data_IF_686488747777
#
_entry.id   IF_686488747777
#
_cell.length_a   1.000
_cell.length_b   1.000
_cell.length_c   1.000
_cell.angle_alpha   90.00
_cell.angle_beta   90.00
_cell.angle_gamma   90.00
#
_symmetry.space_group_name_H-M   'P 1'
#
loop_
_entity.id
_entity.type
_entity.pdbx_description
1 polymer ?
#
# COMPACT_ATOMS: atom_id res chain seq x y z
N UNK A 1 22.59 47.59 -4.19
CA UNK A 1 23.00 46.03 -4.40
C UNK A 1 22.88 44.69 -2.81
N UNK A 2 23.15 45.37 -1.58
CA UNK A 2 23.05 44.47 -0.68
C UNK A 2 21.88 45.05 -0.26
N UNK A 3 21.09 45.90 0.13
CA UNK A 3 19.78 46.25 0.49
C UNK A 3 18.97 45.67 0.05
N UNK A 4 18.78 45.61 -1.82
CA UNK A 4 18.53 44.70 -2.44
C UNK A 4 18.20 43.12 -2.00
N UNK A 5 19.48 42.48 -2.05
CA UNK A 5 19.94 41.14 -1.51
C UNK A 5 19.00 40.68 0.26
N UNK A 6 18.89 41.81 0.79
CA UNK A 6 18.38 41.66 2.33
C UNK A 6 16.83 41.92 1.77
N UNK A 7 16.40 42.06 1.39
CA UNK A 7 15.13 42.50 0.93
C UNK A 7 14.43 40.98 0.09
N UNK A 8 15.44 40.31 -0.75
CA UNK A 8 14.83 39.54 -1.47
C UNK A 8 14.96 37.81 -0.40
N UNK A 9 16.43 38.21 1.11
CA UNK A 9 16.37 37.40 2.00
C UNK A 9 15.16 37.27 2.45
N UNK A 10 14.02 38.10 3.02
CA UNK A 10 13.27 38.53 3.82
C UNK A 10 11.77 38.21 3.21
N UNK A 11 12.03 38.45 1.69
CA UNK A 11 10.89 37.84 1.10
C UNK A 11 10.50 36.72 1.08
N UNK A 12 11.79 35.64 1.09
CA UNK A 12 11.87 33.98 0.85
C UNK A 12 11.61 33.70 1.94
N UNK A 13 12.38 34.45 3.52
CA UNK A 13 11.98 33.72 4.74
C UNK A 13 10.40 34.16 4.66
N UNK A 14 9.55 34.74 4.27
CA UNK A 14 8.47 34.88 4.79
C UNK A 14 7.51 33.99 3.83
N UNK A 15 8.08 33.90 2.73
CA UNK A 15 7.40 33.12 1.78
C UNK A 15 7.59 31.22 2.62
N UNK A 16 8.69 31.13 3.01
CA UNK A 16 8.97 29.76 3.63
C UNK A 16 8.14 29.46 4.78
N UNK A 17 7.94 30.80 5.64
CA UNK A 17 7.08 31.01 6.62
C UNK A 17 5.98 30.75 6.39
N UNK A 18 5.53 31.26 5.80
CA UNK A 18 4.05 31.37 4.98
C UNK A 18 3.65 29.57 4.55
N UNK A 19 4.48 29.13 4.06
CA UNK A 19 4.10 27.96 3.25
C UNK A 19 4.38 27.09 4.50
N UNK A 20 5.42 26.79 5.57
CA UNK A 20 5.39 26.14 6.54
C UNK A 20 3.93 26.04 7.48
N UNK A 21 3.53 27.36 7.00
CA UNK A 21 2.12 27.69 8.07
C UNK A 21 1.05 26.96 7.02
N UNK A 22 1.05 27.02 6.38
CA UNK A 22 0.02 26.70 5.02
C UNK A 22 -0.22 24.71 5.18
N UNK A 23 0.72 24.56 4.99
CA UNK A 23 1.22 23.00 5.34
C UNK A 23 0.88 22.73 6.95
N UNK A 24 0.98 22.99 7.63
CA UNK A 24 0.45 22.75 8.84
C UNK A 24 -0.49 22.48 9.07
N UNK A 25 -1.40 23.76 8.45
CA UNK A 25 -2.88 23.49 8.45
C UNK A 25 -3.58 22.86 7.77
N UNK A 26 -3.41 22.42 6.34
CA UNK A 26 -3.22 21.55 5.71
C UNK A 26 -3.53 20.29 6.51
N UNK A 27 -2.09 20.03 7.27
CA UNK A 27 -2.43 18.43 7.84
C UNK A 27 -3.13 18.78 9.08
N UNK A 28 -3.34 19.60 9.75
CA UNK A 28 -4.55 19.50 10.65
C UNK A 28 -6.13 19.15 10.36
N UNK A 29 -5.92 20.01 8.88
CA UNK A 29 -7.77 19.91 8.15
C UNK A 29 -7.35 18.72 7.87
N UNK A 30 -6.85 17.30 6.99
CA UNK A 30 -6.36 15.95 7.04
C UNK A 30 -6.67 15.24 8.36
N UNK A 31 -6.27 15.73 9.69
CA UNK A 31 -6.47 14.92 10.43
C UNK A 31 -8.15 14.72 11.25
N UNK A 32 -8.39 16.43 11.19
CA UNK A 32 -9.97 16.35 11.67
C UNK A 32 -10.85 15.90 10.83
N UNK A 33 -10.62 15.92 9.07
CA UNK A 33 -11.71 15.16 8.59
C UNK A 33 -11.48 13.42 8.78
N UNK A 34 -9.93 13.21 9.20
CA UNK A 34 -9.74 11.90 9.39
C UNK A 34 -10.32 11.07 10.69
N UNK A 35 -10.64 12.26 11.56
CA UNK A 35 -11.46 12.18 12.66
C UNK A 35 -12.80 11.94 12.38
N UNK A 36 -13.23 12.75 11.86
CA UNK A 36 -14.67 12.58 11.21
C UNK A 36 -15.06 11.54 10.18
N UNK A 37 -14.03 11.09 9.82
CA UNK A 37 -14.58 9.77 9.08
C UNK A 37 -14.35 8.71 10.15
N UNK A 38 -13.65 8.80 10.84
CA UNK A 38 -13.89 7.47 11.79
C UNK A 38 -15.01 7.65 12.53
N UNK A 39 -15.72 8.27 13.00
CA UNK A 39 -16.90 8.13 13.40
C UNK A 39 -17.78 7.71 12.56
N UNK A 40 -17.69 6.83 11.19
CA UNK A 40 -19.10 5.99 10.29
C UNK A 40 -18.99 5.06 11.37
N UNK A 41 -20.47 4.73 11.50
CA UNK A 41 -20.95 3.62 12.27
C UNK A 41 -20.80 1.94 11.89
N UNK A 42 -20.53 1.89 10.61
CA UNK A 42 -19.61 0.99 9.99
C UNK A 42 -18.24 0.52 10.79
N UNK A 43 -17.07 1.55 10.85
CA UNK A 43 -16.73 1.03 11.23
C UNK A 43 -16.32 0.84 12.88
N UNK A 44 -17.36 1.28 13.72
CA UNK A 44 -17.07 0.60 15.08
C UNK A 44 -18.11 -0.60 15.15
N UNK A 45 -18.16 -1.32 14.05
CA UNK A 45 -18.49 -2.45 14.29
C UNK A 45 -17.63 -3.37 14.60
N UNK A 46 -18.25 -4.57 15.43
CA UNK A 46 -17.31 -5.65 16.03
C UNK A 46 -16.56 -6.04 14.68
N UNK A 47 -15.30 -6.73 14.88
CA UNK A 47 -14.82 -7.13 13.94
C UNK A 47 -14.42 -6.43 12.33
N UNK A 48 -14.77 -5.11 12.88
CA UNK A 48 -14.18 -4.12 11.55
C UNK A 48 -12.24 -3.97 11.84
N UNK A 49 -11.96 -3.28 10.98
CA UNK A 49 -10.52 -3.56 10.50
C UNK A 49 -9.93 -1.91 10.70
N UNK A 50 -10.69 -1.14 10.35
CA UNK A 50 -10.50 0.66 10.17
C UNK A 50 -10.04 1.11 11.21
N UNK A 51 -10.79 0.69 12.70
CA UNK A 51 -10.17 0.91 13.99
C UNK A 51 -8.36 0.85 14.18
N UNK A 52 -8.35 0.12 13.59
CA UNK A 52 -6.66 -0.38 13.38
C UNK A 52 -5.48 0.06 12.52
N UNK A 53 -6.25 1.12 11.52
CA UNK A 53 -5.01 1.73 10.67
C UNK A 53 -4.47 2.63 11.55
N UNK A 54 -3.14 2.22 10.87
CA UNK A 54 -2.03 3.10 11.44
C UNK A 54 -0.89 3.21 10.69
N UNK A 55 -0.50 4.78 10.50
CA UNK A 55 0.13 4.99 9.00
C UNK A 55 2.22 4.92 10.24
N UNK A 56 3.06 4.12 9.94
CA UNK A 56 4.14 4.15 10.42
C UNK A 56 5.58 3.99 9.12
N UNK A 57 5.26 3.53 8.68
CA UNK A 57 5.79 3.55 7.10
C UNK A 57 5.36 3.28 6.20
N UNK A 58 3.57 2.88 6.01
CA UNK A 58 2.97 3.16 4.44
C UNK A 58 2.44 4.01 4.16
N UNK A 59 1.89 4.51 3.42
CA UNK A 59 1.79 5.93 2.57
C UNK A 59 0.45 6.16 3.42
N UNK A 60 -0.75 5.54 3.96
CA UNK A 60 -1.76 6.10 4.35
C UNK A 60 -2.26 4.94 5.83
N UNK A 61 -2.63 3.81 5.96
CA UNK A 61 -2.81 3.43 7.60
C UNK A 61 -2.75 2.07 7.17
N UNK A 62 -2.14 1.33 6.25
CA UNK A 62 -1.95 -0.15 5.71
C UNK A 62 -1.20 -0.57 6.71
N UNK A 63 -0.28 -0.34 7.70
CA UNK A 63 0.96 -1.02 8.58
C UNK A 63 -0.12 -1.29 9.55
N UNK A 64 -1.22 -1.00 10.20
CA UNK A 64 -1.82 -1.15 11.22
C UNK A 64 -3.00 -1.92 11.25
N UNK A 65 -3.19 -1.87 9.66
CA UNK A 65 -4.42 -2.84 9.52
C UNK A 65 -3.80 -4.20 8.94
N UNK A 66 -2.71 -4.63 8.45
CA UNK A 66 -1.94 -5.23 7.84
C UNK A 66 -1.63 -6.40 9.44
N UNK A 67 -1.04 -5.70 10.40
CA UNK A 67 -0.71 -5.84 11.58
C UNK A 67 -2.21 -6.82 12.26
N UNK A 68 -3.15 -6.07 11.65
CA UNK A 68 -4.30 -7.11 12.82
C UNK A 68 -4.86 -8.11 12.08
N UNK A 69 -4.96 -8.02 10.40
CA UNK A 69 -5.08 -8.91 10.12
C UNK A 69 -4.22 -10.49 10.37
N UNK A 70 -2.92 -9.97 10.38
CA UNK A 70 -2.12 -11.06 10.79
C UNK A 70 -1.93 -11.58 12.59
N UNK A 71 -2.55 -10.92 13.08
CA UNK A 71 -2.67 -10.75 14.87
C UNK A 71 -4.32 -11.83 14.87
N UNK A 72 -5.29 -11.46 13.93
CA UNK A 72 -6.37 -12.50 13.81
C UNK A 72 -5.83 -13.70 12.93
N UNK A 73 -5.30 -13.77 11.99
CA UNK A 73 -5.46 -14.97 11.55
C UNK A 73 -3.70 -15.69 11.59
N UNK A 74 -2.70 -15.43 12.40
CA UNK A 74 -1.42 -15.51 12.40
C UNK A 74 -0.64 -15.53 11.14
N UNK A 75 0.90 -15.46 11.55
CA UNK A 75 1.63 -15.26 10.48
C UNK A 75 2.25 -17.22 10.44
N UNK A 76 3.03 -17.33 9.27
CA UNK A 76 3.61 -18.54 9.14
C UNK A 76 4.74 -18.71 8.92
N UNK A 77 5.56 -18.07 7.73
CA UNK A 77 6.61 -18.03 6.86
C UNK A 77 7.51 -16.55 7.43
N UNK A 78 6.92 -15.60 7.75
CA UNK A 78 7.06 -14.39 7.85
C UNK A 78 7.84 -14.06 6.18
N UNK A 79 7.18 -14.05 5.41
CA UNK A 79 7.97 -13.87 4.16
C UNK A 79 6.46 -12.78 3.18
N UNK A 80 6.96 -12.03 2.49
CA UNK A 80 6.74 -11.13 1.87
C UNK A 80 7.13 -10.88 0.35
N UNK A 81 5.97 -10.32 -0.47
CA UNK A 81 6.41 -9.69 -1.57
C UNK A 81 5.86 -8.73 -1.76
N UNK A 82 6.33 -7.70 -2.10
CA UNK A 82 5.87 -6.36 -2.19
C UNK A 82 6.18 -5.34 -3.22
N UNK A 83 4.93 -5.33 -4.32
CA UNK A 83 5.38 -5.13 -5.87
C UNK A 83 5.12 -3.44 -5.86
N UNK A 84 5.81 -3.05 -6.93
CA UNK A 84 4.74 -1.39 -7.11
C UNK A 84 5.69 -0.02 -6.09
N UNK A 85 6.42 -0.74 -5.70
CA UNK A 85 7.11 0.05 -3.80
C UNK A 85 8.04 0.95 -3.86
N UNK A 86 7.90 1.86 -3.29
CA UNK A 86 9.05 2.98 -2.89
C UNK A 86 9.81 2.69 -1.76
N UNK A 87 10.91 2.80 -1.64
CA UNK A 87 11.79 2.75 -0.64
C UNK A 87 11.57 3.09 0.68
N UNK A 88 10.81 4.81 0.95
CA UNK A 88 10.72 5.29 1.84
C UNK A 88 9.43 4.99 2.65
N UNK A 89 7.99 4.72 1.63
CA UNK A 89 6.70 4.26 1.81
C UNK A 89 6.07 3.49 1.11
N UNK A 90 6.29 1.93 2.27
CA UNK A 90 5.31 0.80 1.38
C UNK A 90 5.19 0.19 2.82
N UNK A 91 4.34 -0.90 1.99
CA UNK A 91 3.31 -1.64 3.16
C UNK A 91 4.13 -2.76 3.87
N UNK A 92 5.25 -2.85 3.68
CA UNK A 92 6.30 -4.19 4.10
C UNK A 92 7.59 -3.43 4.85
N UNK A 93 7.54 -2.18 5.42
CA UNK A 93 8.86 -1.91 6.09
C UNK A 93 8.56 -2.13 7.40
N UNK A 94 7.09 -2.22 7.92
CA UNK A 94 6.85 -2.81 9.29
C UNK A 94 7.32 -3.89 9.62
N UNK A 95 6.80 -4.72 8.52
CA UNK A 95 7.40 -5.99 8.56
C UNK A 95 8.80 -6.25 8.46
N UNK A 96 9.54 -5.75 7.67
CA UNK A 96 10.81 -5.51 8.01
C UNK A 96 11.95 -5.33 9.24
N UNK A 97 11.28 -4.70 9.76
CA UNK A 97 11.42 -4.32 10.96
C UNK A 97 10.96 -5.27 12.13
N UNK A 98 10.09 -6.22 12.16
CA UNK A 98 9.89 -7.04 12.92
C UNK A 98 10.27 -8.26 12.68
N UNK A 99 11.67 -8.51 11.82
CA UNK A 99 12.32 -9.42 11.53
C UNK A 99 11.52 -10.23 10.27
N UNK A 100 10.41 -9.98 9.56
CA UNK A 100 10.44 -10.93 8.31
C UNK A 100 11.26 -10.78 6.94
N UNK A 101 11.00 -11.23 6.07
CA UNK A 101 12.10 -11.54 5.02
C UNK A 101 11.11 -11.23 3.81
N UNK A 102 11.64 -10.23 2.60
CA UNK A 102 10.49 -10.03 1.50
C UNK A 102 11.28 -10.04 -0.05
N UNK A 103 10.96 -9.16 -0.58
CA UNK A 103 11.14 -9.14 -1.96
C UNK A 103 10.42 -8.06 -2.20
N UNK A 104 11.32 -6.77 -2.67
CA UNK A 104 11.03 -5.39 -3.27
C UNK A 104 10.86 -5.48 -4.75
N UNK A 105 9.90 -5.41 -6.11
CA UNK A 105 9.62 -5.31 -6.92
C UNK A 105 9.26 -4.50 -7.58
N UNK A 106 10.10 -3.65 -8.56
CA UNK A 106 9.78 -2.45 -8.97
C UNK A 106 10.75 -1.40 -9.68
N UNK A 107 10.52 -1.29 -11.11
CA UNK A 107 11.61 -0.28 -11.88
C UNK A 107 12.28 0.95 -11.68
N UNK A 108 11.08 1.66 -10.67
CA UNK A 108 11.53 3.06 -10.08
C UNK A 108 12.54 2.47 -8.55
N UNK A 109 12.80 1.70 -8.17
CA UNK A 109 13.65 1.37 -7.16
C UNK A 109 15.54 1.70 -7.25
N UNK A 110 15.74 3.19 -6.71
CA UNK A 110 16.90 3.53 -6.45
C UNK A 110 18.16 2.88 -6.46
N UNK A 111 19.52 2.99 -7.23
CA UNK A 111 20.26 2.29 -6.77
C UNK A 111 20.52 1.52 -5.28
N UNK A 112 21.29 0.82 -5.22
CA UNK A 112 21.64 0.26 -3.73
C UNK A 112 22.60 1.34 -3.16
N UNK A 113 23.52 2.16 -3.45
CA UNK A 113 24.59 3.37 -3.54
C UNK A 113 23.58 4.51 -2.59
N UNK A 114 21.98 4.43 -3.09
CA UNK A 114 21.30 5.56 -2.92
C UNK A 114 20.10 5.21 -1.66
N UNK A 115 20.33 4.07 -1.49
CA UNK A 115 19.34 3.61 -0.11
C UNK A 115 19.83 3.75 0.83
N UNK A 116 18.48 3.90 1.84
CA UNK A 116 18.46 4.35 3.44
C UNK A 116 20.16 3.18 3.77
N UNK A 117 20.91 3.54 4.43
CA UNK A 117 21.86 2.86 4.87
C UNK A 117 21.10 1.45 5.80
N UNK A 118 19.90 1.30 6.43
CA UNK A 118 18.91 -0.05 7.08
C UNK A 118 18.90 -0.74 6.08
N UNK A 119 18.44 -0.10 4.77
CA UNK A 119 17.75 -1.36 3.52
C UNK A 119 18.98 -2.13 2.79
N UNK A 120 20.42 -0.91 3.01
CA UNK A 120 21.46 -2.03 2.58
C UNK A 120 22.04 -2.97 3.43
N UNK A 121 21.79 -2.79 4.37
CA UNK A 121 22.22 -3.77 5.37
C UNK A 121 20.97 -4.68 5.47
N UNK A 122 19.83 -4.64 5.23
CA UNK A 122 18.52 -5.99 5.24
C UNK A 122 19.39 -6.40 3.98
N UNK A 123 19.68 -6.25 2.94
CA UNK A 123 20.20 -6.52 1.44
C UNK A 123 21.55 -7.41 1.66
N UNK A 124 22.31 -7.12 2.38
CA UNK A 124 23.63 -7.72 2.93
C UNK A 124 23.07 -8.76 3.72
N UNK A 125 22.35 -8.72 4.61
CA UNK A 125 21.68 -9.86 5.52
C UNK A 125 21.16 -11.10 4.82
N UNK A 126 20.30 -10.71 3.31
CA UNK A 126 19.69 -11.69 2.92
C UNK A 126 18.47 -11.88 3.28
N UNK A 127 17.81 -10.44 3.94
CA UNK A 127 16.71 -10.47 4.65
C UNK A 127 15.41 -10.27 3.75
N UNK A 128 16.29 -8.49 2.95
CA UNK A 128 15.76 -8.10 1.34
C UNK A 128 15.99 -8.47 0.20
N UNK A 129 15.78 -9.24 -0.54
CA UNK A 129 15.94 -8.71 -2.16
C UNK A 129 15.24 -7.71 -2.87
N UNK A 130 15.85 -7.27 -3.54
CA UNK A 130 15.54 -6.19 -4.54
C UNK A 130 15.45 -6.55 -6.14
N UNK A 131 14.20 -6.31 -6.84
CA UNK A 131 14.29 -6.39 -8.13
C UNK A 131 13.46 -5.15 -9.31
N UNK A 132 14.73 -4.90 -9.67
CA UNK A 132 14.64 -3.65 -9.90
C UNK A 132 13.98 -3.57 -11.71
N UNK A 133 13.29 -4.28 -11.82
CA UNK A 133 12.21 -4.14 -13.37
C UNK A 133 10.90 -4.07 -13.42
N UNK A 134 10.39 -3.38 -14.08
CA UNK A 134 8.76 -3.47 -14.62
C UNK A 134 8.11 -4.83 -14.57
N UNK A 135 6.73 -4.84 -14.02
CA UNK A 135 6.74 -5.78 -13.75
C UNK A 135 5.18 -6.16 -14.09
N UNK A 136 4.95 -7.07 -14.75
CA UNK A 136 4.26 -7.37 -16.11
C UNK A 136 3.42 -8.38 -16.05
N UNK A 137 2.14 -8.81 -16.59
CA UNK A 137 1.44 -9.80 -16.39
C UNK A 137 1.84 -11.44 -16.53
N UNK A 138 2.90 -11.11 -18.15
CA UNK A 138 3.49 -11.89 -18.58
C UNK A 138 5.19 -12.60 -17.65
N UNK A 139 5.90 -11.58 -16.72
CA UNK A 139 6.94 -11.17 -16.09
C UNK A 139 6.93 -11.85 -14.34
N UNK A 140 5.42 -11.55 -13.77
CA UNK A 140 5.12 -11.34 -12.96
C UNK A 140 6.03 -12.96 -11.63
N UNK A 141 5.20 -14.10 -12.75
CA UNK A 141 5.18 -15.30 -11.64
C UNK A 141 6.83 -15.63 -12.59
N UNK A 142 7.45 -15.79 -13.37
CA UNK A 142 8.88 -16.50 -13.39
C UNK A 142 9.49 -15.21 -12.78
N UNK A 143 9.56 -13.58 -12.51
CA UNK A 143 10.25 -13.14 -11.77
C UNK A 143 10.28 -13.14 -10.66
N UNK A 144 9.34 -13.54 -9.51
CA UNK A 144 9.19 -13.95 -8.14
C UNK A 144 9.88 -15.62 -7.89
N UNK A 145 9.43 -16.49 -8.65
CA UNK A 145 9.90 -17.92 -8.81
C UNK A 145 11.07 -18.10 -8.86
N UNK A 146 11.82 -17.17 -9.84
CA UNK A 146 13.22 -17.29 -9.93
C UNK A 146 14.25 -16.62 -8.72
N UNK A 147 13.64 -15.69 -8.01
CA UNK A 147 13.81 -15.19 -6.56
C UNK A 147 13.82 -16.17 -5.26
N UNK A 148 12.83 -17.20 -5.39
CA UNK A 148 12.14 -18.23 -4.38
C UNK A 148 11.44 -17.55 -3.75
N UNK A 149 10.39 -16.80 -4.49
CA UNK A 149 9.12 -16.04 -3.83
C UNK A 149 7.94 -16.57 -4.77
N UNK A 150 7.97 -18.20 -4.64
CA UNK A 150 6.80 -19.10 -5.30
C UNK A 150 5.92 -19.54 -4.48
N UNK A 151 6.06 -19.44 -3.16
CA UNK A 151 4.98 -20.20 -2.51
C UNK A 151 6.00 -20.02 -0.93
N UNK A 152 5.00 -20.03 0.05
CA UNK A 152 5.16 -20.04 1.51
C UNK A 152 4.89 -18.45 1.75
N UNK A 153 4.56 -17.66 1.39
CA UNK A 153 3.87 -16.47 1.58
C UNK A 153 2.78 -16.08 2.35
N UNK A 154 3.26 -15.37 3.22
CA UNK A 154 1.86 -14.96 4.22
C UNK A 154 1.78 -12.90 3.19
N UNK A 155 2.09 -12.56 3.19
CA UNK A 155 1.86 -11.53 2.05
C UNK A 155 2.31 -10.95 1.01
N UNK A 156 1.24 -10.92 0.02
CA UNK A 156 1.67 -10.32 -1.63
C UNK A 156 0.90 -9.05 -1.80
N UNK A 157 1.75 -7.75 -1.38
CA UNK A 157 1.32 -6.59 -2.03
C UNK A 157 1.46 -6.14 -3.59
N UNK A 158 0.30 -5.81 -4.09
CA UNK A 158 0.85 -5.51 -5.51
C UNK A 158 -0.18 -3.78 -5.57
N UNK A 159 0.93 -3.17 -5.75
CA UNK A 159 0.37 -1.49 -6.60
C UNK A 159 1.29 -1.69 -7.60
N UNK A 160 1.06 -1.50 -9.39
CA UNK A 160 1.71 -1.36 -10.07
C UNK A 160 0.59 -0.31 -11.03
N UNK A 161 -0.17 0.47 -10.35
CA UNK A 161 -0.60 1.55 -11.20
C UNK A 161 -1.95 0.76 -12.22
N UNK A 162 -1.51 1.36 -13.33
CA UNK A 162 -2.60 0.95 -14.53
C UNK A 162 -2.75 -0.62 -14.85
N UNK A 163 -1.41 -1.57 -14.61
CA UNK A 163 -1.86 -2.83 -14.57
C UNK A 163 -2.18 -3.83 -13.45
N UNK A 164 -2.57 -3.20 -12.12
CA UNK A 164 -2.80 -3.90 -10.93
C UNK A 164 -3.31 -5.33 -10.66
N UNK A 165 -4.66 -5.27 -11.33
CA UNK A 165 -5.62 -6.11 -11.72
C UNK A 165 -4.83 -7.10 -12.64
N UNK A 166 -4.47 -7.35 -13.53
CA UNK A 166 -4.12 -8.27 -14.57
C UNK A 166 -2.47 -8.97 -13.72
N UNK A 167 -1.50 -8.40 -13.33
CA UNK A 167 -0.59 -9.04 -11.91
C UNK A 167 -0.99 -9.15 -11.06
N UNK A 168 -2.78 -8.87 -10.37
CA UNK A 168 -2.63 -9.92 -9.01
C UNK A 168 -3.45 -11.06 -9.61
N UNK A 169 -4.16 -11.03 -10.65
CA UNK A 169 -5.25 -12.52 -11.48
C UNK A 169 -3.85 -13.39 -11.65
N UNK A 170 -2.58 -12.58 -12.35
CA UNK A 170 -1.92 -14.10 -12.44
C UNK A 170 -0.94 -14.16 -11.32
N UNK A 171 -0.89 -13.29 -10.22
CA UNK A 171 -0.35 -14.27 -9.06
C UNK A 171 -1.03 -14.75 -7.51
N UNK A 172 -2.59 -14.78 -8.02
CA UNK A 172 -3.47 -15.75 -7.35
C UNK A 172 -2.62 -17.05 -7.43
N UNK A 173 -2.38 -17.71 -8.31
CA UNK A 173 -1.56 -19.16 -7.83
C UNK A 173 -0.85 -19.16 -7.00
N UNK A 174 -0.10 -18.16 -7.20
CA UNK A 174 0.84 -18.25 -5.45
C UNK A 174 -0.01 -18.51 -4.18
N UNK A 175 -0.68 -18.38 -3.97
CA UNK A 175 -1.91 -18.83 -2.85
C UNK A 175 -1.02 -17.93 -1.34
N UNK A 176 -0.63 -16.82 -1.53
CA UNK A 176 -0.36 -16.52 -0.04
C UNK A 176 -1.56 -16.05 0.86
N UNK A 177 -0.99 -16.15 2.34
CA UNK A 177 -2.20 -16.23 2.88
C UNK A 177 -3.33 -14.66 3.22
N UNK A 178 -2.58 -13.63 2.31
CA UNK A 178 -2.89 -12.24 2.40
C UNK A 178 -2.65 -11.67 1.33
N UNK A 179 -3.76 -10.92 0.61
CA UNK A 179 -2.77 -10.01 -0.55
C UNK A 179 -3.31 -8.72 -0.50
N UNK A 180 -2.56 -7.96 -0.46
CA UNK A 180 -2.66 -6.31 -0.23
C UNK A 180 -2.81 -5.81 -1.51
N UNK A 181 -3.72 -5.26 -2.02
CA UNK A 181 -4.10 -4.62 -4.05
C UNK A 181 -4.52 -3.47 -3.55
N UNK A 182 -3.79 -2.50 -4.90
CA UNK A 182 -4.40 -1.38 -5.00
C UNK A 182 -5.41 -1.05 -6.19
N UNK A 183 -6.59 -0.72 -5.82
CA UNK A 183 -7.75 -0.81 -6.43
C UNK A 183 -8.41 0.46 -6.99
N UNK A 184 -9.29 1.06 -7.97
CA UNK A 184 -9.62 2.36 -8.51
C UNK A 184 -10.72 2.60 -7.65
N UNK A 185 -10.57 3.39 -6.33
CA UNK A 185 -11.64 4.29 -5.49
C UNK A 185 -11.89 5.52 -6.42
N UNK A 186 -11.84 5.58 -7.25
CA UNK A 186 -12.21 6.84 -7.81
C UNK A 186 -13.78 6.39 -8.93
N UNK A 187 -13.75 5.22 -9.09
CA UNK A 187 -14.61 4.46 -9.66
C UNK A 187 -16.00 3.44 -8.46
N UNK A 188 -17.16 3.46 -8.76
CA UNK A 188 -18.23 2.85 -7.72
C UNK A 188 -17.93 1.27 -7.53
N UNK A 189 -17.79 0.69 -6.45
CA UNK A 189 -17.81 -0.63 -6.53
C UNK A 189 -18.55 -1.67 -7.26
N UNK A 190 -19.37 -0.99 -7.49
CA UNK A 190 -20.87 -1.65 -8.69
C UNK A 190 -20.39 -1.73 -9.76
N UNK A 191 -20.01 -0.98 -10.28
CA UNK A 191 -19.48 -1.23 -11.80
C UNK A 191 -18.11 -2.38 -11.97
N UNK A 192 -18.66 -3.13 -12.60
CA UNK A 192 -17.87 -4.11 -13.21
C UNK A 192 -17.07 -3.48 -14.16
N UNK A 193 -15.61 -2.84 -13.92
CA UNK A 193 -14.59 -2.76 -14.95
C UNK A 193 -13.40 -2.61 -14.72
N UNK A 194 -12.48 -3.31 -15.38
CA UNK A 194 -10.72 -2.83 -15.52
C UNK A 194 -10.27 -1.95 -16.52
N UNK A 195 -9.40 -1.47 -16.80
CA UNK A 195 -8.10 -1.13 -17.76
C UNK A 195 -7.80 -2.27 -18.44
N UNK A 196 -8.06 -2.00 -19.85
CA UNK A 196 -7.27 -2.96 -21.04
C UNK A 196 -5.92 -2.78 -20.44
N UNK A 197 -5.41 -4.21 -20.51
CA UNK A 197 -3.93 -4.90 -20.44
C UNK A 197 -3.17 -4.01 -21.39
N UNK A 198 -2.36 -3.51 -21.17
CA UNK A 198 -0.93 -2.73 -21.61
C UNK A 198 0.26 -2.82 -20.93
N UNK A 199 1.30 -3.90 -21.06
CA UNK A 199 2.44 -3.83 -20.43
C UNK A 199 2.86 -2.46 -20.55
N UNK A 200 3.30 -1.78 -21.70
CA UNK A 200 3.63 -0.31 -21.29
C UNK A 200 2.85 0.56 -20.74
N UNK A 201 2.20 0.56 -20.88
CA UNK A 201 0.96 1.59 -19.88
C UNK A 201 1.60 2.22 -18.98
N UNK A 202 1.35 3.47 -18.31
CA UNK A 202 1.79 4.33 -17.06
C UNK A 202 0.24 5.15 -16.96
N UNK A 203 0.47 5.10 -15.52
CA UNK A 203 -0.67 6.13 -15.42
C UNK A 203 -0.74 7.45 -15.27
N UNK A 204 -1.53 7.87 -16.13
CA UNK A 204 -1.84 9.11 -16.92
C UNK A 204 -2.11 10.28 -16.10
N UNK A 205 -2.80 9.82 -14.85
CA UNK A 205 -3.11 10.72 -14.01
C UNK A 205 -4.77 10.85 -14.35
N UNK A 206 -5.18 10.43 -15.10
CA UNK A 206 -6.86 10.17 -15.31
C UNK A 206 -7.78 9.21 -14.64
N UNK A 207 -8.85 9.17 -14.33
CA UNK A 207 -9.54 8.28 -13.76
C UNK A 207 -9.44 7.00 -14.48
N UNK A 208 -9.11 6.18 -15.40
CA UNK A 208 -9.08 4.92 -16.20
C UNK A 208 -7.81 4.52 -15.98
N UNK A 209 -7.79 4.05 -14.41
CA UNK A 209 -6.42 2.88 -14.15
C UNK A 209 -6.35 1.67 -13.37
N UNK A 210 -6.08 0.82 -13.28
CA UNK A 210 -6.67 -0.32 -12.51
C UNK A 210 -7.85 -0.97 -13.00
N UNK A 211 -8.51 -1.22 -11.22
CA UNK A 211 -9.89 -1.99 -11.47
C UNK A 211 -10.43 -1.53 -10.40
N UNK A 212 -11.63 -1.63 -11.04
CA UNK A 212 -13.06 -1.55 -9.04
C UNK A 212 -12.70 -2.50 -8.23
N UNK A 213 -13.24 -2.02 -7.21
CA UNK A 213 -13.55 -3.08 -5.71
C UNK A 213 -14.04 -4.12 -6.18
N UNK A 214 -15.32 -4.04 -6.57
CA UNK A 214 -16.06 -5.11 -7.14
C UNK A 214 -15.05 -5.99 -8.17
N UNK A 215 -14.94 -5.39 -9.45
CA UNK A 215 -13.95 -6.42 -10.04
C UNK A 215 -13.08 -7.19 -9.28
N UNK A 216 -12.23 -6.64 -8.62
CA UNK A 216 -10.97 -7.15 -8.05
C UNK A 216 -11.14 -8.04 -6.91
N UNK A 217 -12.64 -7.88 -6.41
CA UNK A 217 -13.34 -8.63 -5.24
C UNK A 217 -13.75 -10.19 -6.05
N UNK A 218 -14.35 -9.96 -7.06
CA UNK A 218 -14.72 -11.20 -7.99
C UNK A 218 -13.31 -12.18 -8.16
N UNK A 219 -12.55 -11.34 -8.52
CA UNK A 219 -11.55 -12.33 -9.15
C UNK A 219 -10.18 -13.07 -8.13
N UNK A 220 -10.70 -12.30 -6.87
CA UNK A 220 -9.96 -13.00 -5.50
C UNK A 220 -10.96 -13.88 -5.22
N UNK A 221 -12.68 -13.71 -5.06
CA UNK A 221 -13.25 -15.01 -4.52
C UNK A 221 -12.95 -16.00 -5.41
N UNK A 222 -13.06 -15.82 -6.87
CA UNK A 222 -12.88 -17.07 -7.57
C UNK A 222 -11.53 -17.48 -7.59
N UNK A 223 -10.14 -17.06 -6.80
CA UNK A 223 -9.11 -17.32 -6.46
C UNK A 223 -8.91 -18.23 -4.89
N UNK A 224 -10.27 -18.02 -3.91
CA UNK A 224 -10.30 -18.56 -2.87
C UNK A 224 -10.00 -17.32 -1.90
N UNK A 225 -10.08 -16.19 -1.94
CA UNK A 225 -10.08 -15.10 -1.08
C UNK A 225 -11.29 -14.19 -0.89
N UNK A 226 -11.39 -13.66 0.58
CA UNK A 226 -12.36 -12.50 0.21
C UNK A 226 -11.89 -11.46 0.27
N UNK A 227 -12.81 -10.29 0.60
CA UNK A 227 -12.19 -9.16 1.00
C UNK A 227 -12.49 -9.22 2.31
N UNK A 228 -11.78 -7.84 3.09
CA UNK A 228 -11.85 -8.60 4.37
C UNK A 228 -11.88 -6.64 4.85
N UNK A 229 -11.96 -5.68 4.06
CA UNK A 229 -11.26 -4.60 4.38
C UNK A 229 -10.82 -3.70 3.25
N UNK A 230 -11.12 -2.29 3.51
CA UNK A 230 -10.17 -1.46 2.43
C UNK A 230 -9.61 -0.39 3.59
N UNK A 231 -8.57 0.30 3.13
CA UNK A 231 -7.81 1.33 3.54
C UNK A 231 -8.83 2.73 3.61
N UNK A 232 -8.93 3.58 4.39
CA UNK A 232 -9.76 4.63 4.47
C UNK A 232 -9.09 5.95 2.98
N UNK A 233 -8.24 5.97 2.77
CA UNK A 233 -7.65 6.35 1.11
C UNK A 233 -8.55 6.26 0.51
N UNK A 234 -9.25 4.73 0.53
CA UNK A 234 -9.88 4.11 -1.05
C UNK A 234 -8.19 3.98 -1.91
N UNK A 235 -7.23 3.52 -1.54
CA UNK A 235 -6.14 3.21 -2.68
C UNK A 235 -6.06 1.47 -2.08
N UNK A 236 -6.02 0.78 -1.38
CA UNK A 236 -5.81 -0.47 -0.52
C UNK A 236 -6.68 -1.13 -0.31
N UNK A 237 -7.30 -2.55 -0.83
CA UNK A 237 -8.10 -3.40 -0.26
C UNK A 237 -7.21 -4.49 -0.32
N UNK A 238 -8.14 -5.26 1.23
CA UNK A 238 -6.90 -6.41 1.88
C UNK A 238 -7.86 -7.42 1.95
N UNK A 239 -7.40 -8.67 0.91
CA UNK A 239 -8.08 -10.00 0.70
C UNK A 239 -7.35 -11.35 1.65
N UNK A 240 -7.88 -11.92 2.38
CA UNK A 240 -7.55 -13.11 3.05
C UNK A 240 -8.15 -14.58 3.11
N UNK A 241 -7.32 -15.40 2.67
CA UNK A 241 -7.75 -16.49 2.32
C UNK A 241 -8.86 -17.63 2.68
N UNK A 242 -9.72 -17.86 2.29
CA UNK A 242 -11.08 -18.15 2.47
C UNK A 242 -10.38 -19.45 3.92
N UNK A 243 -9.76 -20.56 3.96
CA UNK A 243 -9.13 -21.51 5.07
C UNK A 243 -8.59 -20.63 6.47
N UNK A 244 -9.03 -19.43 6.42
CA UNK A 244 -8.20 -18.08 7.48
C UNK A 244 -9.12 -17.25 8.07
N UNK A 245 -10.21 -17.03 7.26
CA UNK A 245 -11.28 -16.58 7.58
C UNK A 245 -11.45 -16.49 8.78
N UNK A 246 -12.49 -17.77 9.34
CA UNK A 246 -12.96 -18.41 10.61
C UNK A 246 -13.59 -17.61 11.55
N UNK A 247 -14.84 -16.71 10.77
CA UNK A 247 -15.70 -15.73 11.26
C UNK A 247 -14.58 -14.56 12.02
N UNK A 248 -13.44 -13.91 11.96
CA UNK A 248 -12.86 -13.49 11.86
C UNK A 248 -12.69 -11.94 12.00
N UNK A 249 -13.84 -11.66 10.79
CA UNK A 249 -13.71 -10.31 10.04
C UNK A 249 -14.93 -9.86 9.70
N UNK A 250 -15.49 -8.71 9.55
CA UNK A 250 -16.71 -7.97 9.43
C UNK A 250 -16.98 -8.08 7.81
N UNK A 251 -18.30 -8.73 7.36
CA UNK A 251 -19.05 -9.03 6.08
C UNK A 251 -17.52 -9.66 4.60
N UNK A 252 -17.17 -10.46 5.01
CA UNK A 252 -16.19 -11.01 4.34
C UNK A 252 -16.82 -10.52 2.74
N UNK A 253 -16.00 -10.55 1.50
CA UNK A 253 -15.98 -10.56 0.39
C UNK A 253 -17.53 -9.56 -0.40
N UNK A 254 -17.84 -8.51 1.15
CA UNK A 254 -19.37 -7.51 0.67
C UNK A 254 -18.28 -6.20 0.10
N UNK A 255 -17.92 -6.28 -0.88
CA UNK A 255 -17.48 -5.04 -1.48
C UNK A 255 -18.27 -3.79 -1.81
N UNK A 256 -19.40 -3.55 -1.79
CA UNK A 256 -19.99 -2.44 -1.67
C UNK A 256 -20.28 -2.01 0.20
N UNK A 257 -20.06 -2.51 1.05
CA UNK A 257 -19.84 -2.57 2.23
C UNK A 257 -18.43 -1.76 2.57
N UNK A 258 -17.44 -2.25 2.07
CA UNK A 258 -15.97 -1.69 1.85
C UNK A 258 -15.42 -1.09 1.40
N UNK A 259 -16.23 -0.72 0.43
CA UNK A 259 -16.26 0.17 -0.61
C UNK A 259 -15.68 1.65 -0.03
N UNK A 260 -14.20 2.07 -0.21
CA UNK A 260 -14.20 3.75 0.10
C UNK A 260 -13.26 4.19 -0.98
N UNK A 261 -14.19 5.54 -1.31
CA UNK A 261 -14.09 6.13 -2.33
C UNK A 261 -12.24 7.01 -2.20
N UNK A 262 -11.90 7.28 -3.58
CA UNK A 262 -10.41 7.95 -2.86
C UNK A 262 -10.37 9.19 -2.83
N UNK A 263 -9.18 9.16 -1.69
CA UNK A 263 -8.69 10.45 -1.23
C UNK A 263 -7.52 10.47 -0.86
N UNK A 264 -6.76 10.93 -1.58
CA UNK A 264 -5.25 10.84 -2.10
C UNK A 264 -4.73 11.99 -0.86
N UNK A 265 -5.76 12.94 -0.43
CA UNK A 265 -5.28 14.37 0.31
C UNK A 265 -4.78 13.61 1.50
N UNK A 266 -5.73 12.42 2.48
CA UNK A 266 -5.33 11.98 3.29
C UNK A 266 -3.36 11.31 3.93
N UNK A 267 -2.93 11.38 1.88
CA UNK A 267 -1.80 10.97 1.96
C UNK A 267 -0.37 11.90 2.40
N UNK A 268 -0.97 13.56 2.23
CA UNK A 268 -0.22 14.14 2.49
C UNK A 268 0.25 14.89 4.04
N UNK A 269 -0.55 14.01 5.08
CA UNK A 269 0.07 14.28 5.90
C UNK A 269 1.93 13.76 6.63
N UNK A 270 2.68 14.81 6.36
CA UNK A 270 3.96 14.29 6.57
C UNK A 270 4.32 15.13 7.90
N UNK A 271 4.60 14.51 8.58
CA UNK A 271 4.63 15.57 9.96
C UNK A 271 6.26 15.01 10.48
N UNK A 272 7.14 13.85 10.32
CA UNK A 272 8.05 13.53 9.81
C UNK A 272 8.98 12.95 8.98
N UNK A 273 10.06 12.55 8.19
CA UNK A 273 10.10 11.80 7.21
C UNK A 273 11.10 10.31 7.76
N UNK A 274 9.69 9.61 7.17
CA UNK A 274 9.80 8.05 7.70
C UNK A 274 11.36 7.99 7.79
N UNK A 275 12.09 6.96 8.57
CA UNK A 275 13.46 6.94 8.32
C UNK A 275 13.02 5.26 8.87
N UNK A 276 13.73 4.12 8.77
CA UNK A 276 13.55 2.68 9.52
C UNK A 276 14.58 2.80 10.46
N UNK A 277 14.27 2.37 11.90
CA UNK A 277 15.74 2.26 12.46
C UNK A 277 16.59 0.96 12.01
N UNK A 278 17.34 1.05 12.29
CA UNK A 278 18.61 -0.27 12.48
C UNK A 278 18.11 -1.94 13.31
N UNK A 279 17.93 -2.84 12.61
CA UNK A 279 17.47 -4.01 13.82
C UNK A 279 18.47 -4.13 14.57
N UNK A 280 17.99 -4.56 16.01
CA UNK A 280 18.93 -4.35 16.91
C UNK A 280 19.45 -6.05 17.35
#
# INVERSE_FOLDING_TARGET
MNQVLSKIGQVKANIDISGASTARSASLLCELVELQLMHNPKYQLPQALMPFRQKIFSHYGQDGMLAEIFRRIGEDTQRFVDIGTAPAQNNSNLLLLKGWRGLWADAGIAKDETLPSSIQILQREGKLKICRKLVTRESCRTLLSSRGFAEDLDLLSIDTGYNTHHVFTELLAFRPRVFCVAYNGMLPADLDWAAPYDAKAVWDGSTLFGATLGTISAAAEAGGYSLVGCELSGTDAFFVRHDLLKGRFLRPGDAMFHWEPLRMHLGQMQRHRSAMPLPA
#
